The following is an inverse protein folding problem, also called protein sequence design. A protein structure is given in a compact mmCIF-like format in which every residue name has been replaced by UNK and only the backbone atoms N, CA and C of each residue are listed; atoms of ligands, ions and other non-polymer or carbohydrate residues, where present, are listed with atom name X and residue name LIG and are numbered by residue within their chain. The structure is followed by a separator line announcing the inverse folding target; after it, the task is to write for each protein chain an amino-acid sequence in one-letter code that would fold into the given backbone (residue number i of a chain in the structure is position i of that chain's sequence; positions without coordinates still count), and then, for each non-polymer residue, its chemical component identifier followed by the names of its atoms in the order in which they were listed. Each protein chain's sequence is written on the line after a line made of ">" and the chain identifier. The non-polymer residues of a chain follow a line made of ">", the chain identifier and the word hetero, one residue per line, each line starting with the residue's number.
data_IF_168713463873
#
_entry.id   IF_168713463873
#
_cell.length_a   1.000
_cell.length_b   1.000
_cell.length_c   1.000
_cell.angle_alpha   90.00
_cell.angle_beta   90.00
_cell.angle_gamma   90.00
#
_symmetry.space_group_name_H-M   'P 1'
#
loop_
_entity.id
_entity.type
_entity.pdbx_description
1 polymer ?
#
# COMPACT_ATOMS: atom_id res chain seq x y z
N UNK A 1 -2.17 -12.34 5.94
CA UNK A 1 -2.23 -13.87 7.16
C UNK A 1 -3.96 -14.33 6.00
N UNK A 2 -3.76 -15.83 5.97
CA UNK A 2 -5.16 -16.58 5.81
C UNK A 2 -4.99 -17.91 5.99
N UNK A 3 -6.16 -18.99 6.14
CA UNK A 3 -6.34 -20.18 5.69
C UNK A 3 -5.91 -20.35 4.55
N UNK A 4 -4.82 -21.45 4.01
CA UNK A 4 -4.45 -21.91 2.54
C UNK A 4 -5.13 -23.82 2.49
N UNK A 5 -5.07 -24.28 1.48
CA UNK A 5 -5.29 -25.74 1.00
C UNK A 5 -3.96 -26.24 0.53
N UNK A 6 -2.77 -26.51 1.30
CA UNK A 6 -1.77 -27.43 0.40
C UNK A 6 -1.29 -28.67 0.34
N UNK A 7 -0.92 -29.37 -0.78
CA UNK A 7 -1.07 -30.58 -1.32
C UNK A 7 -0.41 -30.50 -2.79
N UNK A 8 -0.43 -31.93 -3.19
CA UNK A 8 -0.32 -32.44 -4.67
C UNK A 8 -1.29 -32.02 -5.34
N UNK A 9 -1.22 -31.25 -6.43
CA UNK A 9 -2.12 -30.50 -6.97
C UNK A 9 -1.75 -30.62 -8.80
N UNK A 10 -2.54 -31.34 -9.57
CA UNK A 10 -2.21 -31.26 -10.66
C UNK A 10 -3.18 -32.50 -11.19
N UNK A 11 -2.26 -33.51 -12.61
CA UNK A 11 -2.71 -34.07 -13.00
C UNK A 11 -2.05 -35.64 -13.12
N UNK A 12 -2.65 -37.51 -13.15
CA UNK A 12 -2.07 -37.98 -13.02
C UNK A 12 -0.43 -38.20 -13.58
N UNK A 13 -0.25 -37.17 -14.61
CA UNK A 13 1.06 -37.14 -15.41
C UNK A 13 2.33 -36.05 -15.32
N UNK A 14 1.47 -34.78 -13.98
CA UNK A 14 2.23 -33.93 -14.09
C UNK A 14 1.58 -33.40 -12.55
N UNK A 15 2.32 -33.67 -10.85
CA UNK A 15 1.48 -33.49 -9.91
C UNK A 15 2.97 -32.47 -9.36
N UNK A 16 2.67 -31.36 -9.09
CA UNK A 16 3.06 -30.16 -8.32
C UNK A 16 2.63 -30.06 -7.19
N UNK A 17 3.46 -30.09 -6.09
CA UNK A 17 3.13 -29.42 -4.39
C UNK A 17 2.96 -27.90 -4.22
N UNK A 18 1.91 -28.14 -4.21
CA UNK A 18 1.45 -26.10 -4.05
C UNK A 18 0.60 -25.54 -3.30
N UNK A 19 0.30 -24.48 -3.24
CA UNK A 19 -0.74 -24.25 -2.25
C UNK A 19 -1.25 -23.18 -2.82
N UNK A 20 -2.98 -23.27 -2.47
CA UNK A 20 -4.28 -22.70 -3.48
C UNK A 20 -4.83 -21.96 -1.94
N UNK A 21 -5.39 -20.68 -2.05
CA UNK A 21 -6.21 -19.96 -0.71
C UNK A 21 -5.56 -18.67 -1.55
N UNK A 22 -6.99 -17.88 -1.20
CA UNK A 22 -7.31 -16.44 -1.13
C UNK A 22 -6.18 -15.78 -0.49
N UNK A 23 -5.22 -15.93 0.52
CA UNK A 23 -3.90 -15.90 0.80
C UNK A 23 -2.79 -15.84 -0.04
N UNK A 24 -2.70 -16.33 -1.03
CA UNK A 24 -1.94 -16.81 -1.97
C UNK A 24 -1.71 -15.74 -3.15
N UNK A 25 -3.09 -15.70 -3.50
CA UNK A 25 -3.50 -14.64 -4.67
C UNK A 25 -3.22 -13.01 -3.87
N UNK A 26 -3.73 -12.86 -2.85
CA UNK A 26 -3.30 -11.62 -1.92
C UNK A 26 -1.77 -11.57 -1.71
N UNK A 27 -1.08 -12.31 -1.40
CA UNK A 27 0.35 -12.13 -1.25
C UNK A 27 1.12 -12.04 -2.49
N UNK A 28 0.83 -12.24 -3.81
CA UNK A 28 1.54 -12.50 -4.93
C UNK A 28 0.45 -10.64 -5.29
N UNK A 29 -0.39 -10.19 -4.58
CA UNK A 29 -0.74 -8.88 -5.17
C UNK A 29 -0.03 -7.84 -4.69
N UNK A 30 0.42 -7.89 -3.34
CA UNK A 30 0.80 -7.05 -2.28
C UNK A 30 2.62 -6.99 -2.82
N UNK A 31 3.02 -8.20 -3.40
CA UNK A 31 4.62 -8.13 -4.10
C UNK A 31 4.61 -6.99 -4.96
N UNK A 32 3.31 -7.68 -6.05
CA UNK A 32 3.42 -6.48 -7.47
C UNK A 32 2.95 -5.22 -7.13
N UNK A 33 1.79 -4.89 -5.98
CA UNK A 33 1.70 -4.13 -4.73
C UNK A 33 2.85 -2.65 -4.84
N UNK A 34 4.10 -3.84 -4.12
CA UNK A 34 5.61 -2.91 -3.57
C UNK A 34 6.01 -2.07 -5.10
N UNK A 35 6.32 -2.85 -6.39
CA UNK A 35 6.61 -2.17 -7.24
C UNK A 35 6.10 -0.99 -7.65
N UNK A 36 4.51 -0.83 -7.39
CA UNK A 36 3.56 -0.03 -7.60
C UNK A 36 4.09 1.58 -6.86
N UNK A 37 4.01 0.99 -5.66
CA UNK A 37 4.31 2.09 -4.48
C UNK A 37 5.66 2.78 -4.10
N UNK A 38 6.48 1.46 -5.01
CA UNK A 38 8.03 1.85 -4.47
C UNK A 38 8.34 1.20 -3.25
N UNK A 39 7.54 0.44 -2.48
CA UNK A 39 7.58 0.03 -1.78
C UNK A 39 8.67 -1.20 -1.18
N UNK A 40 8.90 -1.82 0.21
CA UNK A 40 10.64 -2.54 -0.18
C UNK A 40 9.32 -3.80 0.88
N UNK A 41 8.60 -3.70 1.51
CA UNK A 41 8.04 -4.37 2.31
C UNK A 41 6.36 -4.48 3.12
N UNK A 42 5.27 -4.86 2.10
CA UNK A 42 3.99 -5.10 2.07
C UNK A 42 3.38 -6.14 2.98
N UNK A 43 2.62 -5.24 3.99
CA UNK A 43 1.61 -6.16 5.06
C UNK A 43 0.39 -6.08 4.45
N UNK A 44 -0.56 -6.77 4.43
CA UNK A 44 -2.02 -6.58 4.66
C UNK A 44 -2.45 -6.87 6.06
N UNK A 45 -3.53 -5.71 6.24
CA UNK A 45 -3.86 -5.76 7.53
C UNK A 45 -4.40 -7.05 8.52
N UNK A 46 -4.68 -8.15 7.94
CA UNK A 46 -4.93 -8.94 8.90
C UNK A 46 -3.40 -9.84 9.06
N UNK A 47 -2.39 -8.83 8.63
CA UNK A 47 -0.94 -9.80 8.93
C UNK A 47 -0.55 -8.75 9.78
N UNK A 48 -0.73 -7.36 9.46
CA UNK A 48 -0.87 -6.43 10.57
C UNK A 48 -1.21 -6.52 12.05
N UNK A 49 -2.25 -6.57 12.06
CA UNK A 49 -2.71 -6.55 13.49
C UNK A 49 -2.39 -7.70 14.18
N UNK A 50 -1.97 -8.91 13.15
CA UNK A 50 -1.35 -10.04 14.08
C UNK A 50 -0.01 -10.15 14.63
N UNK A 51 0.77 -8.64 14.23
CA UNK A 51 2.19 -8.25 14.79
C UNK A 51 1.84 -7.85 16.16
N UNK A 52 2.65 -8.33 16.92
CA UNK A 52 2.74 -8.08 18.60
C UNK A 52 3.60 -6.88 19.13
N UNK A 53 4.20 -6.22 18.41
CA UNK A 53 4.92 -5.02 18.78
C UNK A 53 5.01 -3.90 17.98
N UNK A 54 5.61 -2.81 18.30
CA UNK A 54 5.48 -1.20 17.67
C UNK A 54 6.97 -1.71 16.34
N UNK A 55 6.16 -1.38 15.21
CA UNK A 55 7.21 -1.39 14.29
C UNK A 55 7.17 -0.03 13.59
N UNK A 56 7.76 0.38 12.86
CA UNK A 56 7.92 1.65 12.26
C UNK A 56 7.02 1.27 10.98
N UNK A 57 6.02 1.80 10.74
CA UNK A 57 5.42 1.11 10.03
C UNK A 57 4.06 2.54 9.27
N UNK A 58 3.77 2.46 8.00
CA UNK A 58 2.44 3.64 7.73
C UNK A 58 1.67 2.78 6.88
N UNK A 59 0.42 3.39 6.70
CA UNK A 59 -0.86 2.93 6.50
C UNK A 59 -0.90 3.19 5.13
N UNK A 60 -0.35 2.41 4.16
CA UNK A 60 0.12 3.30 2.66
C UNK A 60 -1.32 3.23 2.16
N UNK A 61 -2.36 2.17 1.70
CA UNK A 61 -3.53 2.29 0.90
C UNK A 61 -4.19 1.34 1.11
N UNK A 62 -5.50 1.12 0.23
CA UNK A 62 -6.37 -0.02 0.32
C UNK A 62 -6.06 -0.36 -1.17
N UNK A 63 -6.05 -1.67 -1.23
CA UNK A 63 -6.14 -2.96 -2.70
C UNK A 63 -7.39 -3.68 -2.64
N UNK A 64 -8.46 -3.56 -3.80
CA UNK A 64 -9.31 -4.46 -3.86
C UNK A 64 -8.26 -5.92 -4.48
N UNK A 65 -8.70 -7.36 -4.04
CA UNK A 65 -8.36 -8.18 -4.28
C UNK A 65 -9.10 -8.96 -5.67
N UNK A 66 -8.85 -9.39 -6.80
CA UNK A 66 -9.68 -9.87 -7.78
C UNK A 66 -10.54 -10.84 -7.10
N UNK A 67 -12.13 -10.75 -6.85
CA UNK A 67 -12.64 -11.75 -6.51
C UNK A 67 -13.13 -11.13 -5.26
N UNK A 68 -12.74 -10.29 -4.38
CA UNK A 68 -13.12 -10.00 -3.31
C UNK A 68 -13.74 -8.38 -4.01
N UNK A 69 -15.05 -7.70 -2.82
CA UNK A 69 -15.66 -6.53 -3.35
C UNK A 69 -15.19 -5.97 -1.86
N UNK A 70 -14.36 -5.94 -0.96
CA UNK A 70 -14.12 -5.72 0.19
C UNK A 70 -12.32 -4.81 -0.23
N UNK A 71 -12.37 -3.57 -0.36
CA UNK A 71 -10.87 -3.32 -0.28
C UNK A 71 -10.10 -3.70 1.39
N UNK A 72 -8.81 -4.54 0.95
CA UNK A 72 -8.12 -4.46 2.11
C UNK A 72 -7.00 -3.41 2.44
N UNK A 73 -6.73 -3.14 3.40
CA UNK A 73 -5.52 -2.53 3.26
C UNK A 73 -4.70 -2.86 3.85
N UNK A 74 -3.42 -1.99 3.51
CA UNK A 74 -1.91 -2.46 3.54
C UNK A 74 -1.26 -1.09 4.14
N UNK A 75 -0.12 -1.91 4.66
CA UNK A 75 1.36 -1.11 5.61
C UNK A 75 1.68 -1.35 5.06
N UNK A 76 3.07 -0.51 4.69
CA UNK A 76 4.60 -0.58 4.75
C UNK A 76 5.23 -0.43 6.02
N UNK A 77 5.89 -1.68 5.99
CA UNK A 77 7.17 -1.76 7.04
C UNK A 77 8.68 -1.29 6.43
N UNK A 78 9.02 -0.07 7.47
CA UNK A 78 10.15 0.79 7.64
C UNK A 78 11.06 0.32 8.35
N UNK A 79 11.13 -0.54 9.16
CA UNK A 79 11.58 -0.94 10.13
C UNK A 79 13.14 -1.38 10.04
N UNK A 80 13.63 -2.05 8.18
CA UNK A 80 14.89 -1.50 8.09
C UNK A 80 16.05 -0.09 7.77
N UNK A 81 14.69 1.03 7.87
CA UNK A 81 15.84 2.52 7.63
C UNK A 81 16.43 2.41 8.80
N UNK A 82 17.64 3.35 8.96
CA UNK A 82 18.42 4.09 9.83
C UNK A 82 18.14 5.40 9.50
N UNK A 83 18.90 6.34 10.91
CA UNK A 83 18.81 7.85 9.85
C UNK A 83 19.80 7.99 9.15
N UNK A 84 20.58 7.59 8.69
CA UNK A 84 21.53 7.96 7.33
C UNK A 84 20.60 7.37 6.21
N UNK A 85 19.61 6.64 6.20
CA UNK A 85 18.67 5.97 4.80
C UNK A 85 17.51 6.66 4.73
N UNK A 86 16.48 6.86 5.86
CA UNK A 86 15.70 7.81 5.95
C UNK A 86 15.83 8.56 7.28
N UNK A 87 15.97 10.04 7.12
CA UNK A 87 15.87 10.96 8.13
C UNK A 87 14.77 11.20 8.56
N UNK A 88 14.75 11.54 10.04
CA UNK A 88 13.54 11.99 10.63
C UNK A 88 12.09 11.37 10.50
N UNK A 89 12.30 9.85 9.90
CA UNK A 89 11.59 8.83 9.78
C UNK A 89 9.64 9.34 10.42
N UNK A 90 10.05 9.47 11.97
CA UNK A 90 9.30 9.37 12.65
C UNK A 90 8.49 10.52 12.41
N UNK A 91 8.88 11.71 12.18
CA UNK A 91 8.36 13.04 11.60
C UNK A 91 7.45 12.60 9.76
N UNK A 92 7.78 11.88 9.06
CA UNK A 92 7.77 11.78 7.81
C UNK A 92 6.31 10.94 7.71
N UNK A 93 6.69 9.72 9.19
CA UNK A 93 5.17 8.86 8.93
C UNK A 93 3.96 9.87 9.67
N UNK A 94 4.11 10.81 10.26
CA UNK A 94 3.21 12.06 11.18
C UNK A 94 2.71 12.85 9.78
N UNK A 95 3.52 13.27 9.02
CA UNK A 95 3.10 13.98 7.93
C UNK A 95 2.14 13.15 6.61
N UNK A 96 3.14 11.72 6.49
CA UNK A 96 2.26 11.15 5.73
C UNK A 96 0.88 10.92 6.12
N UNK A 97 0.85 9.95 7.37
CA UNK A 97 -0.51 9.76 8.09
C UNK A 97 -1.77 11.05 7.61
N UNK A 98 -1.31 12.42 7.90
CA UNK A 98 -2.39 13.12 7.68
C UNK A 98 -2.11 14.22 6.42
N UNK A 99 -1.62 13.90 5.08
CA UNK A 99 -1.51 13.88 3.81
C UNK A 99 -2.89 12.65 3.37
N UNK A 100 -2.49 12.01 3.88
CA UNK A 100 -3.69 10.68 3.48
C UNK A 100 -5.01 10.80 3.96
N UNK A 101 -5.28 11.59 5.45
CA UNK A 101 -6.51 12.26 5.66
C UNK A 101 -7.32 13.10 4.78
N UNK A 102 -6.28 13.77 4.64
CA UNK A 102 -6.74 15.10 3.01
C UNK A 102 -6.89 14.37 2.22
N UNK A 103 -6.21 13.70 1.68
CA UNK A 103 -6.19 12.65 0.27
C UNK A 103 -7.24 12.09 -0.01
N UNK A 104 -8.24 11.50 1.33
CA UNK A 104 -9.61 10.48 1.03
C UNK A 104 -10.55 11.57 1.69
N UNK A 105 -10.73 13.08 1.96
CA UNK A 105 -11.44 13.71 1.92
C UNK A 105 -11.07 15.00 0.54
N UNK A 106 -10.64 14.72 -0.40
CA UNK A 106 -10.35 15.34 -1.63
C UNK A 106 -9.63 16.64 -1.81
N UNK A 107 -8.99 16.69 -0.54
CA UNK A 107 -8.39 17.80 -0.14
C UNK A 107 -6.99 17.87 -1.09
N UNK A 108 -7.04 17.74 -2.26
CA UNK A 108 -5.98 17.32 -3.32
C UNK A 108 -4.69 18.42 -3.31
N UNK A 109 -4.88 19.27 -3.12
CA UNK A 109 -4.01 20.55 -2.61
C UNK A 109 -3.36 20.53 -1.35
N UNK A 110 -4.07 20.45 -0.49
CA UNK A 110 -3.31 20.24 1.10
C UNK A 110 -2.90 19.25 1.34
N UNK A 111 -3.25 18.13 0.33
CA UNK A 111 -2.35 16.69 0.30
C UNK A 111 -0.96 16.76 -0.13
N UNK A 112 -1.09 17.34 -1.30
CA UNK A 112 0.45 17.24 -2.04
C UNK A 112 1.27 18.17 -1.04
N UNK A 113 1.15 18.92 -0.96
CA UNK A 113 1.31 20.06 -0.17
C UNK A 113 2.56 18.97 1.13
N UNK A 114 1.32 18.37 1.45
CA UNK A 114 2.23 17.53 3.34
C UNK A 114 3.02 16.24 2.55
N UNK A 115 2.46 15.35 1.31
CA UNK A 115 3.49 14.51 0.80
C UNK A 115 4.74 15.53 0.30
N UNK A 116 4.70 16.38 -0.33
CA UNK A 116 5.73 17.49 -0.82
C UNK A 116 6.98 16.97 0.25
N UNK A 117 6.23 17.72 1.67
CA UNK A 117 7.53 17.61 2.88
C UNK A 117 7.91 16.40 3.06
N UNK A 118 7.38 15.29 2.66
CA UNK A 118 8.07 13.89 3.26
C UNK A 118 8.86 13.80 2.11
N UNK A 119 8.27 14.21 0.78
CA UNK A 119 9.33 13.85 -0.19
C UNK A 119 10.85 14.65 0.36
N UNK A 120 10.46 15.95 0.66
CA UNK A 120 11.47 16.79 1.02
C UNK A 120 12.67 16.42 2.10
N UNK A 121 11.86 15.30 3.29
CA UNK A 121 12.48 14.86 3.86
C UNK A 121 13.15 13.71 3.63
N UNK A 122 12.63 12.85 2.88
CA UNK A 122 13.12 12.06 1.76
C UNK A 122 13.12 11.92 0.42
N UNK A 123 13.87 11.96 -0.39
CA UNK A 123 13.75 12.15 -1.88
C UNK A 123 13.54 10.95 -2.29
N UNK A 124 13.78 9.98 -1.85
CA UNK A 124 14.00 8.41 -2.17
C UNK A 124 12.52 7.82 -2.05
N UNK A 125 11.81 8.45 -1.04
CA UNK A 125 10.40 7.59 -0.57
C UNK A 125 9.55 7.97 -1.72
N UNK A 126 9.56 6.93 -2.60
CA UNK A 126 8.61 6.66 -3.92
C UNK A 126 7.41 6.47 -3.61
N UNK A 127 6.49 6.43 -2.53
CA UNK A 127 5.44 6.48 -2.35
C UNK A 127 4.91 8.05 -2.15
N UNK A 128 5.48 8.47 -1.10
CA UNK A 128 5.04 10.06 -1.26
C UNK A 128 5.21 10.38 -2.42
N UNK A 129 5.80 10.17 -3.21
CA UNK A 129 6.27 11.03 -4.45
C UNK A 129 5.31 10.71 -5.66
N UNK A 130 4.36 9.10 -5.60
CA UNK A 130 3.39 8.84 -6.21
C UNK A 130 1.97 9.63 -5.80
N UNK A 131 2.08 10.06 -3.87
CA UNK A 131 0.76 10.46 -4.15
C UNK A 131 1.04 11.61 -4.28
N UNK A 132 1.87 12.58 -4.60
CA UNK A 132 2.26 14.26 -4.98
C UNK A 132 1.76 13.92 -6.29
N UNK A 133 1.72 13.09 -7.56
CA UNK A 133 1.40 12.89 -8.76
C UNK A 133 -0.25 12.56 -8.76
N UNK A 134 -0.51 11.68 -7.80
CA UNK A 134 -1.82 11.52 -8.22
C UNK A 134 -3.08 12.62 -7.29
N UNK A 135 -2.59 13.09 -6.68
CA UNK A 135 -2.67 14.35 -6.03
C UNK A 135 -3.03 15.78 -6.90
N UNK A 136 -1.98 15.54 -7.70
CA UNK A 136 -2.45 16.45 -9.44
C UNK A 136 -3.11 16.07 -10.20
N UNK A 137 -3.50 14.78 -10.71
CA UNK A 137 -4.38 13.72 -11.75
C UNK A 137 -5.77 14.08 -11.05
N UNK A 138 -5.94 13.55 -9.94
CA UNK A 138 -7.16 14.23 -9.02
C UNK A 138 -7.76 15.34 -8.56
N UNK A 139 -6.57 16.23 -8.77
CA UNK A 139 -7.09 17.88 -8.57
C UNK A 139 -7.47 18.39 -10.01
N UNK A 140 -6.75 17.94 -11.44
CA UNK A 140 -7.04 18.08 -12.70
C UNK A 140 -8.51 17.60 -13.21
N UNK A 141 -8.58 15.90 -12.43
CA UNK A 141 -9.71 15.55 -12.58
C UNK A 141 -10.15 14.60 -11.55
N UNK A 142 -11.34 15.46 -10.62
CA UNK A 142 -11.98 15.18 -9.61
C UNK A 142 -12.45 14.00 -9.39
N UNK A 143 -12.61 13.11 -8.85
CA UNK A 143 -13.57 12.05 -8.68
C UNK A 143 -14.62 11.94 -8.09
N UNK A 144 -15.81 11.18 -8.16
CA UNK A 144 -17.13 11.68 -8.28
C UNK A 144 -17.32 12.21 -6.22
N UNK A 145 -18.39 12.15 -5.72
CA UNK A 145 -18.77 12.75 -4.98
C UNK A 145 -18.79 11.51 -3.76
N UNK A 146 -19.05 9.96 -4.53
CA UNK A 146 -19.18 8.69 -3.86
C UNK A 146 -18.05 8.52 -3.58
N UNK A 147 -16.42 9.12 -4.29
CA UNK A 147 -15.04 8.02 -4.24
C UNK A 147 -15.06 7.58 -3.08
N UNK A 148 -14.23 6.19 -2.89
CA UNK A 148 -14.06 5.92 -1.60
C UNK A 148 -12.91 5.85 -0.97
N UNK A 149 -11.79 6.58 -1.65
CA UNK A 149 -10.87 6.67 -1.56
C UNK A 149 -9.80 5.73 -2.13
N UNK A 150 -9.83 5.02 -2.97
CA UNK A 150 -9.21 4.08 -3.30
C UNK A 150 -8.98 4.05 -5.14
N UNK A 151 -7.36 4.25 -4.83
CA UNK A 151 -7.18 4.06 -6.30
C UNK A 151 -7.52 3.22 -7.31
N UNK A 152 -8.23 2.85 -8.20
CA UNK A 152 -7.91 2.29 -9.49
C UNK A 152 -7.41 2.63 -10.25
N UNK A 153 -6.74 1.81 -10.68
CA UNK A 153 -5.94 2.05 -12.57
C UNK A 153 -7.14 1.45 -13.27
N UNK A 154 -7.66 2.33 -13.83
CA UNK A 154 -8.97 2.20 -15.01
C UNK A 154 -7.97 1.93 -15.79
N UNK A 155 -7.88 0.25 -16.12
CA UNK A 155 -6.90 -0.06 -17.85
C UNK A 155 -7.68 0.67 -19.15
N UNK A 156 -6.78 1.36 -19.65
CA UNK A 156 -7.02 2.15 -21.29
C UNK A 156 -7.78 0.66 -21.79
#
# INVERSE_FOLDING_TARGET
>A
TDQVVSGNIGSKKRMDYTMIGDGVNLASRLESACKQYGAHLLVSEFTYERLRGTYRARKLDRIVVKGKTQPVAIYEILEHHAESSYPNLAEALGIFRDAMRRYRQREFAAAAELFGKVVAINPRDRAAALYVERCARLGANPPPSDWDGVWRLEAK
#
